data_IF_348580386824
#
_entry.id   IF_348580386824
#
_cell.length_a   1.000
_cell.length_b   1.000
_cell.length_c   1.000
_cell.angle_alpha   90.00
_cell.angle_beta   90.00
_cell.angle_gamma   90.00
#
_symmetry.space_group_name_H-M   'P 1'
#
loop_
_entity.id
_entity.type
_entity.pdbx_description
1 polymer ?
#
# COMPACT_ATOMS: atom_id res chain seq x y z
N UNK A 1 7.34 52.51 73.40
CA UNK A 1 7.99 51.25 73.00
C UNK A 1 7.11 50.74 72.01
N UNK A 2 8.21 50.78 70.65
CA UNK A 2 6.91 49.73 69.77
C UNK A 2 7.96 48.65 69.14
N UNK A 3 7.05 47.55 69.52
CA UNK A 3 7.71 46.60 69.03
C UNK A 3 7.83 45.85 67.87
N UNK A 4 8.50 45.47 66.91
CA UNK A 4 9.01 45.31 65.80
C UNK A 4 8.85 44.06 65.81
N UNK A 5 8.07 43.52 64.98
CA UNK A 5 7.76 41.71 64.79
C UNK A 5 8.15 41.51 63.47
N UNK A 6 9.11 40.55 63.78
CA UNK A 6 10.29 40.19 62.45
C UNK A 6 9.60 39.17 61.49
N UNK A 7 9.04 39.21 60.57
CA UNK A 7 8.28 38.18 59.61
C UNK A 7 9.77 37.16 59.05
N UNK A 8 9.44 36.56 59.11
CA UNK A 8 10.79 35.18 58.48
C UNK A 8 9.89 34.57 56.94
N UNK A 9 9.86 35.08 55.93
CA UNK A 9 9.11 34.37 54.98
C UNK A 9 10.40 33.46 54.35
N UNK A 10 9.82 31.76 54.90
CA UNK A 10 10.47 30.93 54.58
C UNK A 10 10.38 30.29 52.57
N UNK A 11 11.65 30.68 51.94
CA UNK A 11 11.45 30.46 50.02
C UNK A 11 11.61 28.99 50.62
N UNK A 12 10.74 28.21 50.18
CA UNK A 12 10.72 26.62 49.98
C UNK A 12 10.91 26.73 48.30
N UNK A 13 12.45 26.48 48.00
CA UNK A 13 12.48 26.28 46.37
C UNK A 13 12.45 24.56 46.26
N UNK A 14 11.01 24.25 45.80
CA UNK A 14 11.15 23.33 45.30
C UNK A 14 11.88 22.88 43.92
N UNK A 15 13.04 22.47 43.75
CA UNK A 15 13.85 21.84 43.18
C UNK A 15 13.06 20.97 42.38
N UNK A 16 12.59 20.85 41.20
CA UNK A 16 12.11 19.85 40.44
C UNK A 16 13.26 19.14 39.47
N UNK A 17 13.64 18.05 40.28
CA UNK A 17 14.46 17.19 38.90
C UNK A 17 13.83 17.31 37.84
N UNK A 18 14.52 17.98 36.82
CA UNK A 18 13.97 17.44 35.34
C UNK A 18 14.78 16.12 35.45
N UNK A 19 14.13 14.89 36.23
CA UNK A 19 15.16 13.62 35.53
C UNK A 19 15.15 13.64 33.57
N UNK A 20 16.37 14.23 33.56
CA UNK A 20 16.71 13.50 32.11
C UNK A 20 16.91 12.09 31.52
N UNK A 21 15.66 11.42 31.34
CA UNK A 21 15.56 10.25 31.04
C UNK A 21 15.75 10.57 29.37
N UNK A 22 17.17 10.54 29.47
CA UNK A 22 17.63 9.65 28.22
C UNK A 22 17.35 8.15 27.51
N UNK A 23 16.58 8.65 26.44
CA UNK A 23 15.43 7.16 25.98
C UNK A 23 17.27 6.16 25.75
N UNK A 24 16.89 4.84 26.23
CA UNK A 24 18.18 3.72 26.34
C UNK A 24 17.39 2.87 25.24
N UNK A 25 18.06 2.35 24.98
CA UNK A 25 18.16 1.28 23.73
C UNK A 25 18.02 0.01 24.92
N UNK A 26 17.04 -0.70 24.70
CA UNK A 26 16.53 -2.13 24.95
C UNK A 26 17.00 -3.25 24.05
N UNK A 27 17.62 -4.24 24.29
CA UNK A 27 18.19 -5.09 23.83
C UNK A 27 17.13 -6.28 23.68
N UNK A 28 16.38 -6.55 23.07
CA UNK A 28 15.50 -7.78 22.51
C UNK A 28 16.07 -9.16 22.75
N UNK A 29 16.86 -9.52 22.70
CA UNK A 29 17.63 -10.71 22.79
C UNK A 29 18.43 -10.67 24.28
N UNK A 30 17.63 -11.52 24.77
CA UNK A 30 18.08 -12.28 26.43
C UNK A 30 19.17 -13.37 26.10
N UNK A 31 19.29 -14.16 27.59
CA UNK A 31 20.14 -15.08 27.37
C UNK A 31 19.50 -16.91 26.62
N UNK A 32 18.28 -16.22 26.85
CA UNK A 32 17.29 -17.62 26.15
C UNK A 32 15.84 -16.26 25.26
N UNK A 33 15.43 -17.44 25.01
CA UNK A 33 14.10 -17.20 24.37
C UNK A 33 12.60 -17.14 25.27
N UNK A 34 13.10 -16.94 26.33
CA UNK A 34 11.95 -16.66 27.54
C UNK A 34 11.08 -15.72 27.14
N UNK A 35 11.39 -14.56 26.87
CA UNK A 35 10.87 -13.40 26.44
C UNK A 35 9.99 -13.73 24.85
N UNK A 36 9.84 -14.43 23.99
CA UNK A 36 9.45 -14.63 23.17
C UNK A 36 8.68 -16.13 23.02
N UNK A 37 7.52 -15.61 22.34
CA UNK A 37 6.45 -17.05 21.73
C UNK A 37 6.51 -17.67 20.44
N UNK A 38 6.91 -19.00 20.13
CA UNK A 38 6.21 -19.31 18.53
C UNK A 38 4.52 -19.56 18.51
N UNK A 39 4.17 -18.95 17.40
CA UNK A 39 3.44 -18.80 16.90
C UNK A 39 3.09 -19.29 15.24
N UNK A 40 1.99 -19.74 15.00
CA UNK A 40 1.28 -20.89 13.72
C UNK A 40 2.55 -21.79 13.60
N UNK A 41 3.52 -21.96 12.54
CA UNK A 41 4.27 -22.95 12.19
C UNK A 41 4.84 -23.75 13.18
N UNK A 42 5.90 -24.80 12.77
CA UNK A 42 6.78 -25.61 13.58
C UNK A 42 7.85 -25.21 13.60
N UNK A 43 8.59 -24.57 12.57
CA UNK A 43 10.44 -24.22 12.36
C UNK A 43 10.78 -24.24 13.96
N UNK A 44 11.91 -24.74 13.98
CA UNK A 44 12.58 -24.66 15.04
C UNK A 44 13.54 -23.25 15.32
N UNK A 45 13.32 -22.81 16.03
CA UNK A 45 14.29 -21.04 16.39
C UNK A 45 15.12 -21.90 17.89
N UNK A 46 16.73 -21.62 18.00
CA UNK A 46 17.19 -21.74 18.89
C UNK A 46 18.50 -20.44 19.03
N UNK A 47 19.03 -20.48 19.97
CA UNK A 47 19.79 -18.96 20.54
C UNK A 47 21.09 -19.78 20.47
N UNK A 48 22.03 -18.95 19.99
CA UNK A 48 23.31 -19.85 20.08
C UNK A 48 24.42 -18.47 20.21
N UNK A 49 25.18 -18.06 21.25
CA UNK A 49 26.08 -16.62 21.33
C UNK A 49 25.52 -15.37 20.84
N UNK A 50 24.29 -15.08 21.30
CA UNK A 50 23.45 -13.93 21.07
C UNK A 50 22.77 -14.02 19.58
N UNK A 51 23.14 -15.13 19.36
CA UNK A 51 22.24 -15.40 17.99
C UNK A 51 20.90 -16.10 17.97
N UNK A 52 19.82 -15.48 17.34
CA UNK A 52 19.02 -16.20 17.08
C UNK A 52 18.55 -16.66 15.87
N UNK A 53 18.43 -18.12 15.65
CA UNK A 53 18.40 -19.03 14.55
C UNK A 53 17.28 -19.31 14.19
N UNK A 54 17.02 -19.54 13.27
CA UNK A 54 15.42 -20.18 12.83
C UNK A 54 15.46 -21.29 11.46
N UNK A 55 15.20 -22.01 11.64
CA UNK A 55 15.58 -23.32 10.36
C UNK A 55 14.50 -23.64 9.70
N UNK A 56 14.21 -23.58 8.44
CA UNK A 56 12.95 -24.34 6.96
C UNK A 56 13.12 -25.40 7.50
N UNK A 57 11.80 -26.29 7.77
CA UNK A 57 10.93 -27.94 8.06
C UNK A 57 10.22 -27.81 6.64
N UNK A 58 9.99 -28.93 6.52
CA UNK A 58 9.19 -29.34 5.38
C UNK A 58 7.17 -29.21 6.10
N UNK A 59 6.75 -29.26 5.35
CA UNK A 59 4.62 -29.26 5.96
C UNK A 59 4.61 -28.30 7.09
N UNK A 60 5.51 -27.42 7.19
CA UNK A 60 5.11 -26.02 8.07
C UNK A 60 4.73 -24.42 7.29
N UNK A 61 3.25 -24.37 7.85
CA UNK A 61 3.41 -22.79 7.53
C UNK A 61 4.19 -21.72 8.14
N UNK A 62 4.30 -20.73 7.49
CA UNK A 62 5.30 -19.76 8.25
C UNK A 62 5.30 -19.60 9.66
N UNK A 63 6.53 -19.87 10.34
CA UNK A 63 6.58 -19.77 11.89
C UNK A 63 7.13 -18.79 12.05
N UNK A 64 6.64 -17.97 13.02
CA UNK A 64 6.78 -16.72 14.13
C UNK A 64 7.49 -16.45 15.32
N UNK A 65 8.20 -16.48 15.55
CA UNK A 65 8.87 -15.95 16.79
C UNK A 65 9.06 -14.53 17.25
N UNK A 66 7.76 -14.62 18.09
CA UNK A 66 7.07 -13.22 18.60
C UNK A 66 7.31 -12.43 20.20
N UNK A 67 7.84 -11.11 20.17
CA UNK A 67 7.71 -10.78 20.93
C UNK A 67 6.96 -10.71 22.51
N UNK A 68 6.79 -11.28 23.51
CA UNK A 68 5.49 -10.99 24.52
C UNK A 68 5.42 -9.47 24.69
N UNK A 69 5.75 -8.47 24.19
CA UNK A 69 5.56 -7.27 24.49
C UNK A 69 4.74 -6.54 23.42
N UNK A 70 3.90 -5.57 23.36
CA UNK A 70 3.49 -5.11 21.97
C UNK A 70 4.47 -3.04 21.78
N UNK A 71 4.26 -3.22 21.14
CA UNK A 71 4.76 -1.99 20.98
C UNK A 71 4.26 -0.84 19.80
N UNK A 72 3.99 0.28 20.12
CA UNK A 72 3.00 1.27 19.50
C UNK A 72 4.67 1.76 18.31
N UNK A 73 4.73 3.11 18.96
CA UNK A 73 5.40 4.09 18.49
C UNK A 73 7.50 3.64 19.03
N UNK A 74 8.44 3.19 18.11
CA UNK A 74 9.78 2.79 18.41
C UNK A 74 10.47 3.16 17.29
N UNK A 75 11.96 2.71 17.49
CA UNK A 75 12.98 2.57 16.43
C UNK A 75 13.56 1.25 16.44
N UNK A 76 13.24 0.43 15.86
CA UNK A 76 13.88 -0.93 15.97
C UNK A 76 15.00 -0.28 15.05
N UNK A 77 16.47 -1.96 15.37
CA UNK A 77 17.42 -2.20 14.32
C UNK A 77 17.86 -3.48 14.99
N UNK A 78 18.54 -4.11 13.73
CA UNK A 78 18.57 -5.06 13.87
C UNK A 78 19.49 -6.06 13.13
N UNK A 79 20.51 -6.94 12.94
CA UNK A 79 21.11 -7.32 11.46
C UNK A 79 20.64 -9.31 11.48
N UNK A 80 20.71 -9.47 10.11
CA UNK A 80 20.00 -10.53 9.91
C UNK A 80 21.33 -11.33 8.31
N UNK A 81 21.36 -12.13 8.87
CA UNK A 81 21.94 -12.68 7.55
C UNK A 81 20.88 -14.18 7.38
N UNK A 82 20.27 -14.45 6.46
CA UNK A 82 19.74 -15.91 5.55
C UNK A 82 20.64 -16.38 4.28
N UNK A 83 20.22 -17.48 4.43
CA UNK A 83 20.14 -18.46 2.86
C UNK A 83 19.90 -17.40 1.63
N UNK A 84 20.93 -17.46 0.17
CA UNK A 84 20.27 -16.88 -0.42
C UNK A 84 19.00 -17.47 -1.05
N UNK A 85 18.78 -18.88 -1.12
CA UNK A 85 17.46 -19.40 -1.49
C UNK A 85 15.96 -19.10 -0.41
N UNK A 86 16.30 -18.38 0.67
CA UNK A 86 15.28 -18.09 2.04
C UNK A 86 14.73 -16.72 1.51
N UNK A 87 13.15 -17.28 1.60
CA UNK A 87 12.65 -15.64 1.36
C UNK A 87 12.25 -15.81 3.77
N UNK A 88 12.45 -14.65 3.84
CA UNK A 88 12.05 -13.98 5.42
C UNK A 88 11.32 -12.73 5.57
N UNK A 89 11.10 -12.25 6.53
CA UNK A 89 10.81 -10.76 7.26
C UNK A 89 10.66 -11.00 8.76
N UNK A 90 10.78 -9.71 9.24
CA UNK A 90 10.57 -9.29 10.60
C UNK A 90 9.31 -8.28 10.67
N UNK A 91 8.43 -9.06 11.63
CA UNK A 91 7.17 -8.60 11.83
C UNK A 91 7.38 -7.04 12.88
N UNK A 92 6.04 -6.08 12.66
CA UNK A 92 6.25 -4.66 13.81
C UNK A 92 4.67 -4.77 13.37
N UNK A 93 4.68 -4.39 14.55
CA UNK A 93 2.89 -3.66 15.07
C UNK A 93 1.86 -4.97 14.18
N UNK A 94 2.11 -6.42 14.58
CA UNK A 94 1.51 -7.17 14.50
C UNK A 94 0.61 -7.80 15.34
N UNK A 95 -0.02 -8.65 14.86
CA UNK A 95 -0.89 -9.23 15.92
C UNK A 95 -1.24 -10.72 15.47
N UNK A 96 -1.93 -11.45 16.62
CA UNK A 96 -2.28 -13.35 16.46
C UNK A 96 -3.38 -12.74 17.24
N UNK A 97 -4.97 -12.91 16.51
CA UNK A 97 -5.99 -12.61 17.05
C UNK A 97 -6.84 -14.25 16.86
N UNK A 98 -7.17 -15.21 17.73
CA UNK A 98 -8.15 -16.33 17.96
C UNK A 98 -9.76 -16.50 16.63
N UNK A 99 -9.84 -14.91 16.46
CA UNK A 99 -10.80 -14.91 15.61
C UNK A 99 -10.67 -14.17 14.04
N UNK A 100 -9.28 -14.34 14.35
CA UNK A 100 -8.76 -13.76 12.65
C UNK A 100 -7.79 -15.11 11.97
N UNK A 101 -8.44 -15.76 11.11
CA UNK A 101 -8.06 -16.93 10.62
C UNK A 101 -7.46 -17.98 11.59
N UNK A 102 -8.03 -18.72 12.56
CA UNK A 102 -7.80 -19.28 13.51
C UNK A 102 -6.33 -18.86 14.21
N UNK A 103 -5.98 -17.45 14.46
CA UNK A 103 -4.82 -17.03 15.03
C UNK A 103 -4.12 -16.96 14.03
N UNK A 104 -4.30 -16.35 13.26
CA UNK A 104 -2.84 -16.33 11.80
C UNK A 104 -2.51 -15.34 12.23
N UNK A 105 -0.90 -14.96 12.61
CA UNK A 105 -0.46 -14.07 12.46
C UNK A 105 -0.29 -12.80 11.33
N UNK A 106 -0.75 -11.76 11.57
CA UNK A 106 -1.30 -10.58 10.53
C UNK A 106 -0.53 -9.47 10.94
N UNK A 107 0.08 -8.66 10.23
CA UNK A 107 0.10 -6.95 10.30
C UNK A 107 1.37 -6.85 9.50
N UNK A 108 2.17 -5.62 9.41
CA UNK A 108 3.70 -5.42 8.84
C UNK A 108 4.49 -6.09 8.85
N UNK A 109 5.02 -6.23 8.19
CA UNK A 109 6.71 -7.07 7.98
C UNK A 109 7.81 -6.31 6.99
N UNK A 110 8.65 -6.20 7.50
CA UNK A 110 10.10 -5.77 6.76
C UNK A 110 10.31 -6.82 5.66
N UNK A 111 10.68 -7.07 4.92
CA UNK A 111 10.63 -8.02 4.07
C UNK A 111 12.25 -7.99 3.81
N UNK A 112 12.36 -9.35 4.13
CA UNK A 112 14.17 -10.35 3.87
C UNK A 112 13.80 -11.07 2.89
N UNK A 113 14.48 -10.48 1.46
CA UNK A 113 14.39 -11.43 0.34
C UNK A 113 15.60 -11.09 -0.75
N UNK A 114 15.94 -12.50 -0.57
CA UNK A 114 17.45 -12.27 -1.56
C UNK A 114 16.84 -12.81 -3.38
N UNK A 115 15.69 -12.60 -3.39
CA UNK A 115 15.01 -12.91 -5.17
C UNK A 115 15.79 -12.10 -6.10
N UNK A 116 15.87 -11.62 -7.25
CA UNK A 116 15.67 -11.31 -8.61
C UNK A 116 14.94 -10.53 -8.04
N UNK A 117 14.00 -9.77 -7.39
CA UNK A 117 13.11 -9.15 -7.25
C UNK A 117 13.08 -8.25 -6.88
N UNK A 118 14.09 -7.92 -5.17
CA UNK A 118 14.91 -7.33 -4.60
C UNK A 118 14.53 -6.20 -4.08
N UNK A 119 13.07 -6.72 -2.89
CA UNK A 119 12.69 -6.27 -2.47
C UNK A 119 12.62 -6.13 -0.83
N UNK A 120 14.25 -6.24 -0.63
CA UNK A 120 14.39 -6.71 0.81
C UNK A 120 14.59 -4.90 1.48
N UNK A 121 13.56 -4.97 2.78
CA UNK A 121 13.29 -3.54 3.46
C UNK A 121 12.25 -3.04 2.38
N UNK A 122 11.61 -3.65 1.73
CA UNK A 122 9.84 -3.11 1.10
C UNK A 122 9.13 -3.72 2.39
N UNK A 123 7.64 -3.24 2.12
CA UNK A 123 6.75 -3.51 3.37
C UNK A 123 5.89 -4.23 2.70
N UNK A 124 5.14 -5.56 3.69
CA UNK A 124 4.31 -6.45 3.16
C UNK A 124 3.18 -6.44 4.27
N UNK A 125 1.90 -6.45 4.54
CA UNK A 125 1.13 -6.45 5.32
C UNK A 125 1.00 -8.35 5.14
N UNK A 126 1.37 -8.73 6.25
CA UNK A 126 0.87 -10.77 6.43
C UNK A 126 -0.25 -10.92 6.69
N UNK A 127 -0.77 -11.45 6.29
CA UNK A 127 -2.28 -11.74 6.22
C UNK A 127 -3.28 -11.36 5.67
N UNK A 128 -2.96 -9.85 5.52
CA UNK A 128 -3.83 -8.68 5.29
C UNK A 128 -4.02 -8.26 3.86
N UNK A 129 -3.24 -7.00 3.52
CA UNK A 129 -3.05 -6.61 2.63
C UNK A 129 -2.38 -6.78 1.56
N UNK A 130 -1.37 -7.72 1.67
CA UNK A 130 -0.24 -8.50 0.82
C UNK A 130 0.99 -6.92 0.74
N UNK A 131 1.36 -7.05 -0.33
CA UNK A 131 2.41 -5.80 -0.26
C UNK A 131 2.04 -4.12 -0.54
N UNK A 132 2.26 -3.27 0.33
CA UNK A 132 1.81 -1.75 0.93
C UNK A 132 3.09 -1.28 -0.02
N UNK A 133 4.42 -1.50 0.06
CA UNK A 133 5.43 -0.74 -0.26
C UNK A 133 6.34 -1.80 -1.69
N UNK A 134 6.89 -1.70 -2.47
CA UNK A 134 7.44 -2.54 -3.08
C UNK A 134 8.56 -1.74 -3.62
N UNK A 135 10.17 -2.27 -3.67
CA UNK A 135 11.08 -1.36 -3.98
C UNK A 135 10.79 -0.90 -5.77
N UNK A 136 9.95 -1.25 -6.26
CA UNK A 136 9.84 -1.02 -7.62
C UNK A 136 9.89 0.58 -7.91
N UNK A 137 9.79 0.87 -6.38
CA UNK A 137 9.07 2.77 -6.45
C UNK A 137 10.69 3.08 -6.06
N UNK A 138 11.29 2.32 -5.91
CA UNK A 138 12.88 2.89 -5.25
C UNK A 138 14.35 1.79 -5.84
N UNK A 139 14.78 1.94 -7.03
CA UNK A 139 15.58 1.52 -7.43
C UNK A 139 16.76 1.68 -6.71
N UNK A 140 17.44 2.33 -5.95
CA UNK A 140 18.53 2.72 -5.15
C UNK A 140 18.22 1.77 -4.20
N UNK A 141 16.93 1.68 -3.34
CA UNK A 141 16.85 0.62 -2.31
C UNK A 141 16.73 -0.85 -2.59
N UNK A 142 16.64 -1.39 -4.02
CA UNK A 142 16.81 -2.88 -4.52
C UNK A 142 18.23 -2.96 -4.63
N UNK A 143 19.21 -2.33 -4.55
CA UNK A 143 20.59 -2.56 -4.40
C UNK A 143 21.07 -2.49 -2.82
N UNK A 144 20.07 -2.29 -1.82
CA UNK A 144 20.93 -2.12 -0.68
C UNK A 144 21.03 -3.45 0.03
N UNK A 145 20.81 -4.30 -0.12
CA UNK A 145 21.03 -5.91 0.19
C UNK A 145 22.50 -6.33 -0.38
N UNK A 146 23.03 -6.92 0.53
CA UNK A 146 24.66 -7.81 0.52
C UNK A 146 23.97 -9.19 0.50
N UNK A 147 24.01 -9.88 -0.79
CA UNK A 147 23.92 -11.54 -0.92
C UNK A 147 25.04 -11.49 0.11
N UNK A 148 24.32 -13.33 0.97
CA UNK A 148 25.39 -14.06 1.45
C UNK A 148 26.13 -13.06 2.52
N UNK A 149 26.14 -11.73 3.18
CA UNK A 149 26.70 -11.33 4.73
C UNK A 149 25.26 -10.88 5.46
N UNK A 150 26.43 -10.45 6.62
CA UNK A 150 25.04 -9.71 7.49
C UNK A 150 25.29 -8.38 7.19
N UNK A 151 23.48 -8.29 7.02
CA UNK A 151 22.54 -6.91 6.52
C UNK A 151 21.80 -6.13 7.99
N UNK A 152 22.39 -4.63 8.35
CA UNK A 152 21.58 -4.34 9.31
C UNK A 152 20.74 -3.65 8.69
N UNK A 153 19.58 -3.60 9.10
CA UNK A 153 17.93 -2.98 9.33
C UNK A 153 17.22 -2.01 10.12
N UNK A 154 16.78 -1.02 9.78
CA UNK A 154 16.39 -0.23 10.65
C UNK A 154 15.08 -0.10 10.31
N UNK A 155 13.82 0.04 11.21
CA UNK A 155 12.69 0.00 11.16
C UNK A 155 12.50 1.50 12.01
N UNK A 156 11.53 2.62 11.73
CA UNK A 156 11.26 4.16 12.18
C UNK A 156 9.43 3.67 12.05
N UNK A 157 8.93 3.27 13.24
CA UNK A 157 7.50 3.74 13.25
C UNK A 157 7.01 4.43 14.46
N UNK A 158 6.60 5.50 14.06
CA UNK A 158 6.27 6.71 14.71
C UNK A 158 4.77 7.42 14.26
N UNK A 159 4.20 7.39 14.88
CA UNK A 159 2.50 7.65 14.52
C UNK A 159 2.20 6.99 13.59
N UNK A 160 1.57 7.45 12.32
CA UNK A 160 1.41 6.61 10.95
C UNK A 160 2.21 6.29 10.36
N UNK A 161 3.91 7.16 10.43
CA UNK A 161 4.86 6.79 9.44
C UNK A 161 5.67 5.62 9.52
N UNK A 162 5.77 4.97 8.91
CA UNK A 162 6.66 3.51 9.05
C UNK A 162 7.82 3.49 7.71
N UNK A 163 9.23 4.06 8.22
CA UNK A 163 9.96 3.96 7.07
C UNK A 163 11.25 2.61 7.66
N UNK A 164 11.93 2.32 6.45
CA UNK A 164 12.71 1.33 6.43
C UNK A 164 14.26 1.47 5.90
N UNK A 165 15.20 1.13 6.58
CA UNK A 165 16.57 1.28 5.89
C UNK A 165 16.98 -0.17 5.69
N UNK A 166 18.18 -0.68 4.88
CA UNK A 166 18.79 -1.63 4.81
C UNK A 166 20.33 -1.24 4.53
N UNK A 167 21.29 -1.44 5.55
CA UNK A 167 22.55 -1.00 5.43
C UNK A 167 22.76 0.70 5.44
N UNK A 168 21.77 1.38 5.80
CA UNK A 168 21.86 2.48 6.14
C UNK A 168 21.04 3.49 4.81
N UNK A 169 20.61 2.47 3.52
CA UNK A 169 19.84 3.05 2.38
C UNK A 169 18.48 3.23 3.01
N UNK A 170 17.71 4.22 2.46
CA UNK A 170 16.30 4.40 2.78
C UNK A 170 15.72 3.38 1.41
N UNK A 171 14.64 2.56 2.20
CA UNK A 171 14.10 1.31 1.40
C UNK A 171 12.34 1.75 1.22
N UNK A 172 11.88 2.23 2.23
CA UNK A 172 9.91 2.32 2.24
C UNK A 172 9.80 3.94 3.13
N UNK A 173 9.35 4.69 2.27
CA UNK A 173 8.21 5.70 3.25
C UNK A 173 7.04 5.32 2.84
N UNK A 174 6.37 4.81 3.81
CA UNK A 174 4.79 4.56 3.92
C UNK A 174 4.15 5.01 5.37
N UNK A 175 2.66 5.49 4.98
CA UNK A 175 2.12 5.89 5.78
C UNK A 175 0.51 5.60 6.01
N UNK A 176 0.36 4.68 7.16
CA UNK A 176 -0.46 3.48 7.51
C UNK A 176 -0.58 3.83 9.04
N UNK A 177 -2.41 3.55 8.85
CA UNK A 177 -2.47 3.35 10.32
C UNK A 177 -3.45 2.21 10.88
N UNK A 178 -3.77 1.08 9.90
CA UNK A 178 -4.78 0.24 10.27
C UNK A 178 -3.94 -0.81 11.72
N UNK A 179 -2.60 -0.37 12.02
CA UNK A 179 -2.01 -1.13 13.52
C UNK A 179 -1.02 -0.44 14.00
N UNK A 180 -1.89 0.64 15.29
CA UNK A 180 -0.94 1.33 15.52
C UNK A 180 0.09 0.77 16.71
N UNK A 181 -0.37 -0.35 17.18
CA UNK A 181 0.69 -1.25 17.99
C UNK A 181 0.45 -2.61 18.22
N UNK A 182 1.57 -3.92 17.80
CA UNK A 182 1.59 -5.02 18.32
C UNK A 182 3.05 -5.34 18.44
N UNK A 183 2.98 -6.91 18.44
CA UNK A 183 4.33 -7.76 18.71
C UNK A 183 5.06 -7.27 17.80
N UNK A 184 6.42 -7.81 17.85
CA UNK A 184 8.05 -7.58 16.76
C UNK A 184 7.77 -9.24 16.49
N UNK A 185 8.24 -9.58 15.11
CA UNK A 185 7.82 -11.22 15.45
C UNK A 185 9.50 -11.62 14.09
N UNK A 186 10.30 -12.69 14.54
CA UNK A 186 10.96 -13.04 13.50
C UNK A 186 10.69 -14.28 12.60
N UNK A 187 10.23 -14.21 11.14
CA UNK A 187 9.98 -15.49 10.42
C UNK A 187 10.85 -16.14 9.68
N UNK A 188 10.24 -17.44 10.02
CA UNK A 188 10.95 -18.69 9.04
C UNK A 188 9.60 -18.61 7.93
N UNK A 189 10.27 -18.64 6.72
CA UNK A 189 9.20 -18.43 5.82
C UNK A 189 8.77 -20.07 5.14
N UNK A 190 7.52 -20.51 5.27
CA UNK A 190 7.12 -21.88 5.04
C UNK A 190 8.29 -22.33 3.39
N UNK A 191 8.29 -23.23 3.92
CA UNK A 191 9.10 -24.03 1.99
C UNK A 191 7.90 -25.20 1.41
N UNK A 192 6.79 -25.45 2.30
CA UNK A 192 5.89 -26.19 1.64
C UNK A 192 6.38 -27.55 1.76
N UNK A 193 6.50 -28.51 0.65
CA UNK A 193 7.04 -29.79 0.67
C UNK A 193 8.52 -29.51 -0.32
N UNK A 194 9.09 -28.66 -0.73
CA UNK A 194 10.33 -28.31 -1.11
C UNK A 194 11.50 -28.77 -0.58
N UNK A 195 12.01 -30.05 -0.74
CA UNK A 195 12.67 -31.22 0.33
C UNK A 195 14.73 -30.02 -0.09
N UNK A 196 14.56 -29.63 -0.98
CA UNK A 196 15.56 -28.57 -1.13
C UNK A 196 16.11 -27.72 -0.43
N UNK A 197 15.12 -27.27 0.19
CA UNK A 197 15.29 -26.18 1.23
C UNK A 197 15.15 -26.21 2.63
N UNK A 198 15.19 -27.96 2.91
CA UNK A 198 15.08 -28.10 4.48
C UNK A 198 16.83 -27.63 5.06
N UNK A 199 16.41 -27.04 5.80
CA UNK A 199 17.69 -26.54 6.82
C UNK A 199 18.36 -25.58 6.34
N UNK A 200 17.83 -24.48 5.69
CA UNK A 200 18.15 -23.44 5.06
C UNK A 200 17.96 -22.52 6.65
N UNK A 201 19.04 -21.79 6.84
CA UNK A 201 18.49 -21.17 7.73
C UNK A 201 18.89 -19.17 8.08
N UNK A 202 17.88 -18.68 8.36
CA UNK A 202 17.72 -17.25 8.88
C UNK A 202 18.48 -16.97 10.37
N UNK A 203 19.48 -15.83 9.96
CA UNK A 203 19.79 -15.76 11.80
C UNK A 203 19.47 -14.15 12.01
N UNK A 204 19.49 -13.59 13.67
CA UNK A 204 19.09 -12.23 13.82
C UNK A 204 20.40 -12.21 14.98
N UNK A 205 20.90 -10.91 14.67
CA UNK A 205 21.88 -10.67 16.18
C UNK A 205 21.55 -9.10 16.24
N UNK A 206 21.89 -8.76 17.52
CA UNK A 206 21.65 -7.07 17.85
C UNK A 206 20.53 -5.66 17.82
N UNK A 207 19.75 -7.35 17.90
CA UNK A 207 17.84 -6.68 18.02
C UNK A 207 17.83 -6.04 19.10
N UNK A 208 17.60 -4.58 19.13
CA UNK A 208 17.44 -3.30 20.00
C UNK A 208 16.63 -2.52 19.54
N UNK A 209 15.55 -1.82 20.54
CA UNK A 209 14.77 -1.00 20.61
C UNK A 209 14.89 0.19 21.21
N UNK A 210 14.52 1.08 20.42
CA UNK A 210 13.84 2.43 21.68
C UNK A 210 12.52 2.89 21.68
N UNK A 211 11.53 3.46 22.17
CA UNK A 211 10.40 3.58 22.38
C UNK A 211 9.77 4.67 23.17
N UNK A 212 11.31 5.87 23.29
CA UNK A 212 10.91 6.94 24.10
C UNK A 212 12.20 8.25 23.57
N UNK A 213 11.70 9.47 23.59
CA UNK A 213 13.12 10.58 23.03
C UNK A 213 13.07 10.05 21.55
N UNK A 214 11.58 9.48 20.60
CA UNK A 214 12.40 9.21 19.42
C UNK A 214 12.01 9.66 18.19
N UNK A 215 12.19 11.24 19.03
CA UNK A 215 12.66 12.87 17.86
C UNK A 215 14.54 13.08 17.77
N UNK A 216 14.85 12.85 19.10
CA UNK A 216 16.13 12.64 19.50
C UNK A 216 17.15 11.34 18.32
N UNK A 217 16.32 10.27 17.65
CA UNK A 217 17.20 9.22 17.23
C UNK A 217 15.98 9.03 15.75
N UNK A 218 15.02 9.57 15.64
CA UNK A 218 14.68 9.32 14.22
C UNK A 218 15.83 10.04 13.26
N UNK A 219 16.26 9.55 12.18
CA UNK A 219 16.57 9.82 11.07
C UNK A 219 15.72 11.09 10.36
N UNK A 220 16.41 11.81 10.08
CA UNK A 220 15.80 13.30 9.52
C UNK A 220 15.19 12.72 8.31
N UNK A 221 14.07 13.53 8.22
CA UNK A 221 13.02 13.16 6.88
C UNK A 221 14.39 13.95 5.34
N UNK A 222 14.27 12.98 4.74
CA UNK A 222 14.69 13.33 3.02
C UNK A 222 13.38 12.64 2.16
N UNK A 223 13.46 13.21 1.23
CA UNK A 223 12.02 13.44 0.09
C UNK A 223 12.98 12.23 -1.28
N UNK A 224 14.41 12.04 -0.68
CA UNK A 224 14.60 10.92 -1.73
C UNK A 224 13.54 9.76 -2.94
N UNK A 225 13.00 9.36 -1.60
CA UNK A 225 12.07 8.12 -1.94
C UNK A 225 10.45 8.48 -1.56
N UNK A 226 10.03 7.96 -3.08
CA UNK A 226 8.45 8.21 -2.83
C UNK A 226 7.99 7.59 -1.53
N UNK A 227 6.79 8.51 -0.89
CA UNK A 227 6.04 7.92 -0.18
C UNK A 227 4.71 7.98 -0.64
N UNK A 228 4.22 6.41 -0.13
CA UNK A 228 3.07 6.19 -0.24
C UNK A 228 1.85 6.03 0.96
N UNK A 229 1.24 6.65 1.06
CA UNK A 229 -0.07 6.70 1.79
C UNK A 229 -1.22 6.11 1.68
N UNK A 230 -1.79 5.56 2.70
CA UNK A 230 -2.96 4.38 2.85
C UNK A 230 -3.70 5.16 3.45
N UNK A 231 -3.55 6.12 4.14
CA UNK A 231 -4.62 7.38 5.13
C UNK A 231 -5.97 7.59 4.14
N UNK A 232 -7.18 6.84 4.67
CA UNK A 232 -8.38 7.00 4.47
C UNK A 232 -8.88 8.19 3.34
N UNK A 233 -8.44 8.82 2.73
CA UNK A 233 -8.96 10.03 1.97
C UNK A 233 -8.87 11.21 2.89
N UNK A 234 -7.39 11.23 3.22
CA UNK A 234 -6.64 12.53 3.63
C UNK A 234 -5.07 12.13 2.91
N UNK A 235 -4.48 13.76 2.79
CA UNK A 235 -3.87 13.93 2.00
C UNK A 235 -2.70 14.15 3.40
N UNK A 236 -1.39 13.14 3.12
CA UNK A 236 -0.17 14.12 3.95
C UNK A 236 0.64 15.12 4.08
N UNK A 237 1.29 15.48 4.80
CA UNK A 237 2.03 16.68 4.39
C UNK A 237 2.36 16.76 3.40
N UNK A 238 3.22 15.84 2.98
CA UNK A 238 3.84 16.00 1.53
C UNK A 238 3.54 15.79 0.77
N UNK A 239 2.36 14.78 0.40
CA UNK A 239 1.08 14.83 -0.48
C UNK A 239 1.16 16.03 -0.95
N UNK A 240 0.44 16.84 0.22
CA UNK A 240 -0.32 18.03 0.00
C UNK A 240 1.25 19.83 -0.60
N UNK A 241 2.32 18.94 -0.20
CA UNK A 241 3.32 20.04 -1.02
C UNK A 241 3.88 19.71 -2.24
N UNK A 242 3.74 18.14 -2.57
CA UNK A 242 4.06 17.99 -3.89
C UNK A 242 2.71 18.16 -4.59
N UNK A 243 1.27 18.65 -4.13
CA UNK A 243 0.56 19.03 -5.05
C UNK A 243 -0.59 18.30 -5.56
N UNK A 244 -0.23 16.91 -4.41
CA UNK A 244 -1.78 15.88 -4.38
C UNK A 244 -2.75 16.82 -3.90
N UNK A 245 -4.12 16.57 -4.81
CA UNK A 245 -5.69 17.04 -4.47
C UNK A 245 -6.65 15.73 -4.30
N UNK A 246 -7.09 15.85 -3.16
CA UNK A 246 -8.57 14.84 -3.23
C UNK A 246 -9.29 15.19 -4.16
N UNK A 247 -9.76 14.28 -5.01
CA UNK A 247 -10.91 14.06 -5.88
C UNK A 247 -12.19 13.47 -5.29
N UNK A 248 -12.38 13.01 -3.73
CA UNK A 248 -13.24 12.59 -2.93
C UNK A 248 -12.88 13.00 -1.80
N UNK A 249 -13.79 13.80 -1.25
CA UNK A 249 -13.38 13.82 0.78
C UNK A 249 -14.01 12.24 1.58
N UNK A 250 -13.92 11.79 1.10
CA UNK A 250 -15.39 10.59 1.75
C UNK A 250 -16.53 10.63 2.34
N UNK A 251 -16.87 12.07 1.91
CA UNK A 251 -18.40 12.52 2.77
C UNK A 251 -19.35 12.90 1.64
N UNK A 252 -18.77 13.53 0.68
CA UNK A 252 -19.85 14.50 -0.69
C UNK A 252 -19.49 13.59 -1.68
N UNK A 253 -20.70 13.94 -2.38
CA UNK A 253 -20.46 14.24 -4.14
C UNK A 253 -19.63 14.91 -5.02
N UNK A 254 -19.38 16.12 -3.99
CA UNK A 254 -18.32 17.00 -4.53
C UNK A 254 -17.30 17.09 -5.48
N UNK A 255 -17.35 17.18 -6.96
CA UNK A 255 -16.39 17.69 -7.75
C UNK A 255 -17.04 16.19 -8.34
N UNK A 256 -18.22 15.80 -8.32
CA UNK A 256 -18.71 14.41 -9.36
C UNK A 256 -20.07 15.29 -9.84
N UNK A 257 -20.07 14.47 -11.21
CA UNK A 257 -21.52 14.47 -11.46
C UNK A 257 -21.74 13.20 -12.55
N UNK A 258 -23.06 13.15 -12.91
CA UNK A 258 -23.32 12.26 -14.16
C UNK A 258 -22.50 12.49 -15.34
N UNK A 259 -22.03 11.64 -16.12
CA UNK A 259 -21.59 12.07 -17.33
C UNK A 259 -22.19 12.19 -18.24
N UNK A 260 -23.68 12.31 -18.56
CA UNK A 260 -24.76 13.05 -19.67
C UNK A 260 -25.83 14.10 -18.78
N UNK A 261 -26.04 14.08 -17.69
CA UNK A 261 -27.01 14.17 -16.84
C UNK A 261 -26.20 15.87 -16.22
N UNK A 262 -25.01 16.25 -15.82
CA UNK A 262 -24.45 17.21 -14.76
C UNK A 262 -24.47 17.15 -13.53
N UNK A 263 -25.20 16.38 -13.25
CA UNK A 263 -25.61 16.28 -11.72
C UNK A 263 -25.21 14.77 -10.72
N UNK A 264 -24.97 14.88 -9.95
CA UNK A 264 -24.88 13.38 -8.96
C UNK A 264 -25.88 12.86 -9.09
N UNK A 265 -25.90 11.35 -9.69
CA UNK A 265 -26.82 10.70 -9.45
C UNK A 265 -27.78 10.58 -8.14
N UNK A 266 -28.79 10.60 -8.37
CA UNK A 266 -30.04 10.23 -7.20
C UNK A 266 -29.90 8.70 -6.81
N UNK A 267 -29.44 7.87 -8.16
CA UNK A 267 -29.42 5.87 -7.58
C UNK A 267 -28.62 5.67 -8.00
N UNK A 268 -28.19 4.09 -7.98
CA UNK A 268 -27.59 3.70 -8.62
C UNK A 268 -26.14 3.69 -7.99
N UNK A 269 -25.89 5.12 -7.01
CA UNK A 269 -24.35 5.69 -6.38
C UNK A 269 -24.60 5.53 -4.90
N UNK A 270 -23.85 5.44 -4.31
CA UNK A 270 -24.39 5.63 -2.59
C UNK A 270 -22.52 6.29 -1.89
N UNK A 271 -22.67 7.49 -1.39
CA UNK A 271 -21.30 7.58 -0.08
C UNK A 271 -21.83 7.11 1.20
N UNK A 272 -20.94 6.48 1.28
CA UNK A 272 -20.63 5.43 2.96
C UNK A 272 -19.47 5.23 3.31
N UNK A 273 -19.56 5.14 4.46
CA UNK A 273 -18.36 4.56 5.38
C UNK A 273 -16.95 5.47 4.44
N UNK A 274 -17.15 6.54 4.44
CA UNK A 274 -15.70 7.07 3.47
C UNK A 274 -15.50 6.66 1.92
N UNK A 275 -16.44 5.82 1.25
CA UNK A 275 -16.36 5.38 0.08
C UNK A 275 -17.54 6.05 -0.95
N UNK A 276 -17.44 5.59 -2.16
CA UNK A 276 -17.98 6.08 -3.42
C UNK A 276 -18.51 4.62 -3.56
N UNK A 277 -20.15 4.22 -3.52
CA UNK A 277 -20.16 2.54 -3.62
C UNK A 277 -21.01 2.69 -4.90
N UNK A 278 -20.74 1.62 -6.26
CA UNK A 278 -21.56 1.40 -7.22
C UNK A 278 -22.93 0.58 -6.27
N UNK A 279 -24.03 0.99 -6.41
CA UNK A 279 -25.17 0.34 -5.46
C UNK A 279 -26.44 0.20 -6.58
N UNK A 280 -26.19 -1.24 -7.35
CA UNK A 280 -27.19 -1.81 -8.00
C UNK A 280 -28.52 -1.49 -7.84
N UNK A 281 -28.73 -2.14 -5.98
CA UNK A 281 -30.21 -2.17 -5.85
C UNK A 281 -30.79 -0.72 -5.82
N UNK A 282 -29.94 0.17 -5.62
CA UNK A 282 -30.93 1.50 -5.70
C UNK A 282 -30.97 2.38 -6.78
N UNK A 283 -31.09 1.63 -8.04
CA UNK A 283 -30.96 1.33 -9.31
C UNK A 283 -32.27 1.73 -9.71
N UNK A 284 -33.19 3.08 -9.90
CA UNK A 284 -34.18 3.00 -10.21
C UNK A 284 -34.31 3.06 -11.73
N UNK A 285 -35.96 3.24 -12.38
CA UNK A 285 -35.87 3.78 -13.73
C UNK A 285 -35.53 4.07 -14.45
N UNK A 286 -34.72 4.99 -14.31
CA UNK A 286 -33.51 5.91 -14.53
C UNK A 286 -32.20 5.78 -14.56
N UNK A 287 -31.78 4.41 -13.98
CA UNK A 287 -30.48 4.00 -13.87
C UNK A 287 -29.25 5.02 -13.43
N UNK A 288 -28.17 4.89 -12.22
CA UNK A 288 -27.41 5.60 -12.30
C UNK A 288 -26.81 6.41 -13.36
N UNK A 289 -26.16 5.23 -13.91
CA UNK A 289 -24.77 6.01 -15.03
C UNK A 289 -23.22 6.46 -14.18
N UNK A 290 -23.02 6.37 -15.45
CA UNK A 290 -21.37 6.78 -14.98
C UNK A 290 -21.08 7.80 -14.23
N UNK A 291 -20.10 8.19 -13.61
CA UNK A 291 -20.05 9.26 -12.76
C UNK A 291 -18.71 9.93 -13.36
N UNK A 292 -18.48 11.33 -13.55
CA UNK A 292 -16.82 11.91 -14.31
C UNK A 292 -16.86 12.83 -13.02
N UNK A 293 -15.31 13.63 -12.85
CA UNK A 293 -14.87 14.81 -12.64
C UNK A 293 -15.73 15.73 -13.04
N UNK A 294 -16.21 17.10 -12.18
CA UNK A 294 -16.38 18.14 -12.71
C UNK A 294 -14.68 19.13 -13.72
N UNK A 295 -13.74 18.57 -12.96
CA UNK A 295 -12.48 19.16 -13.49
C UNK A 295 -12.16 17.92 -15.01
N UNK A 296 -11.05 18.27 -15.46
CA UNK A 296 -10.05 17.71 -16.98
C UNK A 296 -9.14 18.09 -16.65
N UNK A 297 -8.49 17.04 -16.79
CA UNK A 297 -6.51 16.80 -16.71
C UNK A 297 -6.32 16.68 -17.43
N UNK A 298 -4.99 16.80 -17.94
CA UNK A 298 -3.91 16.32 -19.42
C UNK A 298 -2.59 15.81 -18.72
N UNK A 299 -2.21 15.89 -17.63
CA UNK A 299 -1.20 15.19 -17.23
C UNK A 299 -1.28 15.00 -15.85
N UNK A 300 -0.90 13.91 -15.16
CA UNK A 300 -1.33 13.44 -14.13
C UNK A 300 -0.78 12.51 -13.69
N UNK A 301 -0.49 12.34 -12.25
CA UNK A 301 -0.56 10.77 -11.40
C UNK A 301 -1.80 10.61 -10.96
N UNK A 302 -2.57 9.26 -10.87
CA UNK A 302 -4.08 9.55 -10.50
C UNK A 302 -4.10 8.08 -9.43
N UNK A 303 -4.24 8.65 -7.81
CA UNK A 303 -4.28 7.13 -7.40
C UNK A 303 -5.91 6.91 -6.74
N UNK A 304 -6.75 5.59 -6.58
CA UNK A 304 -7.64 5.27 -7.15
C UNK A 304 -7.80 3.90 -5.70
N UNK A 305 -7.97 3.65 -4.64
CA UNK A 305 -8.31 2.74 -4.01
C UNK A 305 -9.81 1.99 -4.45
N UNK A 306 -9.51 0.57 -4.80
CA UNK A 306 -11.06 0.09 -5.11
C UNK A 306 -11.21 -1.04 -4.34
N UNK A 307 -12.49 -1.64 -4.36
CA UNK A 307 -12.45 -3.13 -4.09
C UNK A 307 -14.06 -3.49 -4.78
N UNK A 308 -13.85 -4.78 -5.12
CA UNK A 308 -14.88 -5.39 -5.97
C UNK A 308 -15.35 -6.74 -5.59
N UNK A 309 -17.08 -6.79 -5.86
CA UNK A 309 -17.62 -7.70 -5.62
C UNK A 309 -17.38 -9.22 -6.33
N UNK A 310 -17.31 -10.58 -5.90
CA UNK A 310 -17.49 -11.28 -7.07
C UNK A 310 -18.42 -11.26 -8.18
N UNK A 311 -17.48 -11.54 -8.86
CA UNK A 311 -17.79 -11.96 -10.33
C UNK A 311 -18.57 -9.88 -11.05
N UNK A 312 -17.85 -9.29 -10.16
CA UNK A 312 -18.23 -7.47 -10.23
C UNK A 312 -17.37 -6.89 -11.87
N UNK A 313 -17.94 -6.06 -12.45
CA UNK A 313 -17.24 -5.32 -13.48
C UNK A 313 -17.46 -4.20 -13.39
N UNK A 314 -16.27 -3.23 -13.26
CA UNK A 314 -16.50 -1.55 -13.47
C UNK A 314 -15.19 -1.14 -14.42
N UNK A 315 -14.57 0.40 -13.96
CA UNK A 315 -13.82 0.70 -14.72
C UNK A 315 -13.49 1.93 -14.36
N UNK A 316 -11.85 2.46 -14.96
CA UNK A 316 -11.56 4.01 -13.78
C UNK A 316 -11.20 4.47 -15.44
N UNK A 317 -11.82 5.34 -16.07
CA UNK A 317 -11.56 5.68 -17.33
C UNK A 317 -11.09 7.36 -17.44
N UNK A 318 -10.27 7.49 -18.08
CA UNK A 318 -9.29 9.17 -18.01
C UNK A 318 -9.43 9.41 -19.55
N UNK A 319 -9.25 10.55 -19.79
CA UNK A 319 -9.79 11.33 -20.88
C UNK A 319 -11.16 11.52 -22.09
N UNK A 320 -12.25 11.13 -20.84
CA UNK A 320 -13.45 11.18 -20.97
C UNK A 320 -13.87 12.51 -21.16
N UNK A 321 -14.57 12.94 -23.10
CA UNK A 321 -14.99 13.91 -23.15
C UNK A 321 -16.87 14.29 -23.58
N UNK A 322 -17.00 14.26 -22.38
CA UNK A 322 -18.40 14.65 -22.09
C UNK A 322 -19.06 15.49 -23.12
N UNK A 323 -18.63 16.30 -24.01
CA UNK A 323 -19.27 17.59 -24.50
C UNK A 323 -19.16 17.67 -26.12
N UNK A 324 -18.02 16.42 -26.98
CA UNK A 324 -18.10 16.32 -28.14
C UNK A 324 -19.07 15.09 -28.18
N UNK A 325 -20.12 15.68 -29.52
CA UNK A 325 -20.91 15.15 -30.55
C UNK A 325 -22.28 14.86 -29.56
N UNK A 326 -22.35 15.98 -28.73
CA UNK A 326 -23.43 16.41 -28.13
C UNK A 326 -23.90 15.22 -27.18
N UNK A 327 -22.18 14.91 -26.38
CA UNK A 327 -22.39 14.02 -25.15
C UNK A 327 -22.44 12.59 -25.82
N UNK A 328 -22.63 12.19 -26.71
CA UNK A 328 -22.80 10.51 -27.39
C UNK A 328 -21.34 9.92 -26.57
N UNK A 329 -20.26 10.34 -26.76
CA UNK A 329 -19.17 9.42 -26.43
C UNK A 329 -18.98 10.16 -25.00
N UNK A 330 -20.02 11.04 -23.96
CA UNK A 330 -19.46 11.01 -22.22
C UNK A 330 -19.05 9.95 -21.26
N UNK A 331 -19.06 8.56 -22.05
CA UNK A 331 -18.44 7.49 -21.52
C UNK A 331 -17.05 6.90 -22.16
N UNK A 332 -17.04 7.56 -23.34
CA UNK A 332 -15.52 7.02 -23.88
C UNK A 332 -14.54 7.43 -23.52
N UNK A 333 -13.51 6.91 -23.58
CA UNK A 333 -12.27 7.49 -22.95
C UNK A 333 -11.34 5.94 -22.55
N UNK A 334 -9.96 6.17 -22.70
CA UNK A 334 -9.44 5.19 -22.18
C UNK A 334 -9.23 4.48 -20.70
N UNK A 335 -9.73 3.46 -20.68
CA UNK A 335 -10.13 2.53 -19.49
C UNK A 335 -8.71 1.20 -18.60
N UNK A 336 -8.49 2.47 -17.41
CA UNK A 336 -8.25 0.99 -16.39
C UNK A 336 -9.06 0.15 -15.82
N UNK A 337 -9.04 -1.04 -16.40
CA UNK A 337 -10.12 -2.30 -16.32
C UNK A 337 -10.17 -2.45 -14.66
N UNK A 338 -11.51 -2.62 -14.28
CA UNK A 338 -11.92 -3.43 -12.76
C UNK A 338 -12.73 -4.37 -13.31
N UNK A 339 -12.51 -5.72 -13.04
CA UNK A 339 -12.94 -6.76 -13.50
C UNK A 339 -12.31 -7.78 -11.92
N UNK A 340 -13.80 -8.75 -12.11
CA UNK A 340 -13.35 -10.35 -11.43
C UNK A 340 -12.96 -11.14 -12.68
N UNK A 341 -11.86 -11.12 -12.86
CA UNK A 341 -11.21 -12.15 -14.33
C UNK A 341 -11.40 -13.44 -14.34
N UNK A 342 -12.13 -14.24 -13.10
CA UNK A 342 -12.81 -14.96 -13.00
C UNK A 342 -13.97 -16.02 -13.45
N UNK A 343 -14.81 -14.73 -12.75
CA UNK A 343 -16.24 -15.45 -12.53
C UNK A 343 -17.22 -14.22 -13.79
N UNK A 344 -16.32 -13.12 -14.18
CA UNK A 344 -16.94 -11.86 -15.65
C UNK A 344 -16.65 -12.56 -16.88
N UNK A 345 -18.19 -12.86 -17.10
CA UNK A 345 -17.64 -13.20 -18.41
C UNK A 345 -16.88 -12.78 -19.98
N UNK A 346 -16.89 -10.97 -19.71
CA UNK A 346 -15.66 -9.54 -20.31
C UNK A 346 -14.67 -10.18 -20.29
N UNK A 347 -13.90 -10.77 -19.10
CA UNK A 347 -12.68 -11.57 -19.15
C UNK A 347 -12.50 -12.36 -20.32
N UNK A 348 -13.19 -12.98 -21.16
CA UNK A 348 -13.16 -14.46 -21.79
C UNK A 348 -13.25 -13.42 -23.42
N UNK A 349 -14.02 -12.39 -23.54
CA UNK A 349 -14.42 -11.47 -24.60
C UNK A 349 -13.05 -10.92 -25.30
N UNK A 350 -13.24 -9.97 -26.79
CA UNK A 350 -12.40 -9.74 -27.11
C UNK A 350 -10.58 -10.26 -27.75
N UNK A 351 -9.86 -9.28 -27.78
CA UNK A 351 -8.02 -9.61 -27.93
C UNK A 351 -8.47 -10.66 -26.18
N UNK A 352 -6.94 -11.66 -26.34
CA UNK A 352 -6.96 -12.12 -25.17
C UNK A 352 -6.41 -11.81 -24.38
N UNK A 353 -7.39 -11.54 -22.91
CA UNK A 353 -6.50 -10.67 -21.70
C UNK A 353 -6.36 -9.23 -21.88
N UNK A 354 -6.99 -8.98 -22.44
CA UNK A 354 -6.94 -7.56 -22.68
C UNK A 354 -8.57 -6.75 -21.80
N UNK A 355 -9.62 -7.14 -21.91
CA UNK A 355 -10.37 -7.26 -20.95
C UNK A 355 -10.48 -7.30 -19.13
N UNK A 356 -9.01 -7.79 -19.32
CA UNK A 356 -8.50 -8.17 -17.97
C UNK A 356 -8.70 -6.94 -16.16
N UNK A 357 -8.37 -7.27 -15.39
CA UNK A 357 -8.56 -5.99 -14.08
C UNK A 357 -6.68 -5.54 -14.27
N UNK A 358 -6.77 -4.26 -14.52
CA UNK A 358 -5.64 -3.35 -14.75
C UNK A 358 -5.34 -3.40 -16.00
N UNK A 359 -5.69 -3.79 -17.07
CA UNK A 359 -5.65 -3.75 -18.23
C UNK A 359 -5.74 -2.62 -18.83
N UNK A 360 -5.57 -2.21 -20.51
CA UNK A 360 -6.01 -0.86 -20.85
C UNK A 360 -6.97 -1.93 -21.71
N UNK A 361 -8.27 -1.47 -21.09
CA UNK A 361 -9.22 -2.49 -21.91
C UNK A 361 -9.76 -2.59 -23.23
N UNK A 362 -10.09 -3.72 -23.62
CA UNK A 362 -9.96 -4.26 -25.11
C UNK A 362 -9.00 -3.78 -26.02
N UNK A 363 -7.79 -3.16 -25.21
CA UNK A 363 -6.73 -2.84 -26.14
C UNK A 363 -4.89 -3.30 -25.96
N UNK A 364 -4.62 -3.65 -24.34
CA UNK A 364 -3.78 -3.85 -23.99
C UNK A 364 -3.91 -4.79 -23.03
N UNK A 365 -3.59 -6.11 -22.90
CA UNK A 365 -3.67 -7.08 -21.83
C UNK A 365 -2.23 -6.74 -20.52
N UNK A 366 -2.74 -6.94 -19.33
CA UNK A 366 -1.72 -6.32 -18.20
C UNK A 366 -0.89 -7.52 -17.90
N UNK A 367 0.56 -7.15 -17.87
CA UNK A 367 1.49 -7.66 -17.23
C UNK A 367 1.88 -7.52 -15.90
N UNK A 368 2.40 -8.78 -15.06
CA UNK A 368 2.80 -9.03 -13.71
C UNK A 368 1.48 -8.02 -12.54
N UNK A 369 0.27 -8.92 -13.08
CA UNK A 369 -1.08 -8.37 -12.57
C UNK A 369 -0.83 -9.05 -11.16
N UNK A 370 -0.62 -8.36 -9.96
CA UNK A 370 -1.06 -8.60 -8.69
C UNK A 370 -2.22 -7.90 -7.85
N UNK A 371 -3.20 -9.04 -7.97
CA UNK A 371 -4.79 -8.80 -7.52
C UNK A 371 -5.14 -9.36 -6.11
N UNK A 372 -5.29 -8.32 -5.25
CA UNK A 372 -5.49 -9.11 -3.82
C UNK A 372 -6.63 -10.01 -3.77
N UNK A 373 -7.47 -10.09 -4.76
CA UNK A 373 -8.61 -10.57 -4.71
C UNK A 373 -10.06 -9.88 -4.60
N UNK A 374 -11.20 -10.46 -5.00
CA UNK A 374 -12.68 -9.64 -4.58
C UNK A 374 -12.70 -9.62 -3.34
N UNK A 375 -13.43 -8.62 -2.68
CA UNK A 375 -13.80 -8.23 -1.60
C UNK A 375 -12.47 -7.42 -0.87
N UNK A 376 -11.42 -7.45 -1.59
CA UNK A 376 -10.17 -7.01 -0.66
C UNK A 376 -10.06 -5.74 -1.64
N UNK A 377 -9.12 -4.57 -0.66
CA UNK A 377 -8.73 -3.58 -1.34
C UNK A 377 -7.52 -3.83 -2.15
N UNK A 378 -7.87 -2.95 -3.21
CA UNK A 378 -6.69 -2.65 -4.30
C UNK A 378 -6.53 -1.57 -4.73
N UNK A 379 -5.47 -1.28 -4.75
CA UNK A 379 -4.74 0.16 -5.71
C UNK A 379 -4.72 0.16 -6.89
N UNK A 380 -4.81 0.85 -7.28
CA UNK A 380 -4.64 1.67 -9.12
C UNK A 380 -3.57 2.77 -8.61
N UNK A 381 -2.84 2.83 -9.76
CA UNK A 381 -2.02 3.85 -10.05
C UNK A 381 -2.10 4.36 -11.56
N UNK A 382 -2.89 5.65 -12.34
CA UNK A 382 -2.03 5.60 -13.15
C UNK A 382 -1.40 7.00 -13.95
N UNK A 383 -0.43 6.89 -14.75
CA UNK A 383 0.25 8.16 -15.00
C UNK A 383 -0.02 8.23 -16.20
N UNK A 384 -0.04 9.34 -15.91
CA UNK A 384 0.11 10.07 -17.50
C UNK A 384 1.30 11.21 -17.71
N UNK A 385 1.48 11.17 -18.24
CA UNK A 385 2.73 12.30 -19.24
C UNK A 385 2.86 12.82 -20.15
N UNK A 386 2.71 13.14 -21.43
CA UNK A 386 2.28 13.91 -22.51
C UNK A 386 1.29 12.70 -23.06
N UNK A 387 1.86 12.02 -23.97
CA UNK A 387 1.41 10.81 -24.74
C UNK A 387 1.65 9.20 -23.81
N UNK A 388 2.73 9.73 -22.54
CA UNK A 388 3.03 8.29 -22.38
C UNK A 388 2.17 7.64 -21.23
N UNK A 389 1.22 7.00 -21.05
CA UNK A 389 0.53 6.26 -19.63
C UNK A 389 0.97 5.27 -19.58
N UNK A 390 0.71 4.92 -17.86
CA UNK A 390 1.33 3.81 -17.45
C UNK A 390 0.37 3.14 -15.82
N UNK A 391 -0.02 1.84 -16.35
CA UNK A 391 -0.90 1.49 -15.02
C UNK A 391 -0.58 0.40 -14.62
N UNK A 392 -0.50 0.84 -13.24
CA UNK A 392 0.53 0.11 -11.97
C UNK A 392 -1.23 -0.57 -11.14
N UNK A 393 -0.87 -1.54 -10.82
CA UNK A 393 -2.28 -2.55 -9.64
C UNK A 393 -0.72 -2.83 -8.43
N UNK A 394 -1.47 -2.69 -7.23
CA UNK A 394 -1.17 -2.44 -6.26
C UNK A 394 0.61 -2.41 -5.93
N UNK A 395 1.02 -1.85 -6.61
CA UNK A 395 2.51 -1.07 -7.05
C UNK A 395 3.36 -1.62 -7.75
N UNK A 396 2.55 -2.51 -8.60
CA UNK A 396 2.88 -3.13 -9.64
C UNK A 396 2.70 -2.82 -11.26
N UNK A 397 3.78 -2.93 -12.23
CA UNK A 397 3.32 -1.41 -13.30
C UNK A 397 3.05 -3.01 -14.18
N UNK A 398 1.39 -2.94 -14.87
CA UNK A 398 1.01 -3.73 -15.71
C UNK A 398 0.69 -3.59 -16.97
N UNK A 399 0.81 -2.29 -17.15
CA UNK A 399 0.97 -1.78 -18.35
C UNK A 399 0.96 -0.09 -18.72
N UNK A 400 2.03 -0.30 -20.19
CA UNK A 400 2.78 1.03 -20.31
C UNK A 400 2.60 0.97 -21.88
N UNK A 401 2.07 2.34 -22.21
CA UNK A 401 1.69 2.80 -23.74
C UNK A 401 2.08 3.93 -24.28
N UNK A 402 2.04 4.51 -25.53
CA UNK A 402 2.32 5.93 -25.73
C UNK A 402 0.96 5.84 -27.12
N UNK A 403 -0.13 7.00 -26.66
CA UNK A 403 -1.38 7.10 -26.95
C UNK A 403 -0.78 7.86 -28.65
N UNK A 404 -1.54 8.01 -29.77
CA UNK A 404 -1.48 9.05 -30.83
C UNK A 404 -0.58 8.54 -31.73
N UNK A 405 0.26 7.54 -31.70
CA UNK A 405 1.11 7.26 -32.62
C UNK A 405 0.54 5.94 -33.38
N UNK A 406 1.63 5.64 -34.72
CA UNK A 406 1.12 4.86 -35.67
C UNK A 406 0.42 3.27 -34.51
N UNK A 407 1.54 2.80 -33.69
CA UNK A 407 1.20 1.49 -33.48
C UNK A 407 -0.17 2.02 -32.78
N UNK A 408 -0.26 2.60 -31.68
CA UNK A 408 -1.49 3.33 -30.90
C UNK A 408 -2.83 3.15 -31.91
N UNK A 409 -2.46 3.52 -33.30
CA UNK A 409 -4.18 3.68 -34.00
C UNK A 409 -4.87 2.42 -34.70
N UNK A 410 -3.69 1.27 -34.90
CA UNK A 410 -3.71 -0.22 -34.72
C UNK A 410 -4.18 -0.83 -34.00
N UNK A 411 -3.91 -0.88 -32.66
CA UNK A 411 -4.23 -0.85 -31.86
C UNK A 411 -6.19 -0.77 -31.15
N UNK A 412 -6.40 0.63 -31.92
CA UNK A 412 -7.56 0.89 -31.66
C UNK A 412 -8.56 0.60 -33.17
N UNK A 413 -8.29 -0.07 -34.30
CA UNK A 413 -8.60 -0.34 -35.67
C UNK A 413 -8.85 -1.54 -34.86
N UNK A 414 -8.46 -2.50 -34.04
CA UNK A 414 -8.51 -3.98 -33.92
C UNK A 414 -9.19 -4.10 -32.89
N UNK A 415 -10.08 -3.21 -32.19
CA UNK A 415 -10.82 -2.90 -30.45
C UNK A 415 -12.24 -2.80 -31.21
N UNK A 416 -12.98 -2.98 -30.06
CA UNK A 416 -14.43 -2.34 -30.34
C UNK A 416 -14.59 -0.71 -30.30
N UNK A 417 -13.42 0.21 -30.34
CA UNK A 417 -13.25 1.46 -30.92
C UNK A 417 -12.62 1.79 -31.85
N UNK A 418 -12.75 0.89 -32.83
CA UNK A 418 -12.71 1.13 -34.17
C UNK A 418 -13.57 1.95 -34.89
N UNK A 419 -14.83 2.49 -34.13
CA UNK A 419 -15.77 3.02 -34.50
C UNK A 419 -15.66 4.45 -34.04
N UNK A 420 -14.58 4.54 -33.11
CA UNK A 420 -14.73 5.80 -32.54
C UNK A 420 -13.41 6.88 -32.70
N UNK A 421 -13.53 8.18 -33.82
CA UNK A 421 -12.53 8.96 -34.40
C UNK A 421 -11.78 9.51 -33.28
N UNK A 422 -10.26 9.44 -33.28
CA UNK A 422 -9.69 10.00 -32.66
C UNK A 422 -10.14 9.60 -30.63
N UNK A 423 -10.25 7.95 -30.58
CA UNK A 423 -10.24 7.47 -29.53
C UNK A 423 -9.03 7.48 -28.65
N UNK A 424 -9.29 8.06 -27.63
CA UNK A 424 -7.70 8.10 -26.50
C UNK A 424 -6.66 9.33 -26.85
N UNK A 425 -6.87 10.03 -28.06
CA UNK A 425 -6.03 11.47 -28.52
C UNK A 425 -6.29 12.68 -28.19
N UNK A 426 -7.44 12.78 -27.01
CA UNK A 426 -8.30 14.17 -26.79
C UNK A 426 -7.15 14.68 -26.04
N UNK A 427 -6.74 15.67 -25.84
CA UNK A 427 -5.28 16.50 -24.56
C UNK A 427 -6.03 16.70 -23.76
N UNK A 428 -7.26 16.97 -23.35
CA UNK A 428 -7.44 16.83 -22.04
C UNK A 428 -8.97 15.91 -21.17
N UNK A 429 -9.45 15.65 -20.55
CA UNK A 429 -10.13 14.64 -20.08
C UNK A 429 -10.75 14.63 -18.91
N UNK A 430 -12.18 14.19 -18.63
CA UNK A 430 -12.62 13.71 -17.15
C UNK A 430 -11.96 12.48 -16.73
N UNK A 431 -11.89 12.12 -15.71
CA UNK A 431 -11.54 10.97 -14.91
C UNK A 431 -13.00 10.77 -14.53
N UNK A 432 -13.43 9.24 -14.81
CA UNK A 432 -14.89 8.37 -14.61
C UNK A 432 -14.49 7.12 -13.86
N UNK A 433 -15.92 6.97 -13.28
CA UNK A 433 -15.69 5.95 -12.65
C UNK A 433 -17.13 5.04 -13.29
N UNK A 434 -16.86 3.48 -13.55
CA UNK A 434 -18.15 3.23 -14.34
C UNK A 434 -19.26 2.52 -13.18
N UNK A 435 -20.30 2.43 -13.66
CA UNK A 435 -21.64 2.13 -13.27
C UNK A 435 -22.04 0.80 -14.11
N UNK A 436 -21.45 -0.47 -14.28
CA UNK A 436 -21.71 -1.88 -14.72
C UNK A 436 -23.00 -2.47 -13.97
N UNK A 437 -23.26 -2.11 -13.23
CA UNK A 437 -24.72 -2.82 -12.09
C UNK A 437 -24.12 -4.31 -11.56
N UNK A 438 -23.05 -3.74 -11.11
CA UNK A 438 -22.10 -4.61 -9.94
C UNK A 438 -21.81 -4.08 -8.79
N UNK A 439 -21.70 -4.37 -7.66
CA UNK A 439 -21.24 -3.41 -6.58
C UNK A 439 -19.85 -3.63 -6.64
N UNK A 440 -19.49 -2.10 -7.04
CA UNK A 440 -17.81 -1.83 -6.28
C UNK A 440 -17.80 -0.81 -5.78
N UNK A 441 -16.49 -0.70 -5.02
CA UNK A 441 -16.29 0.52 -4.47
C UNK A 441 -15.07 1.17 -4.16
N UNK A 442 -15.16 2.75 -4.00
CA UNK A 442 -13.76 3.37 -4.20
C UNK A 442 -13.65 4.59 -2.97
N UNK A 443 -12.38 4.45 -3.44
CA UNK A 443 -11.69 5.62 -1.81
C UNK A 443 -10.30 6.27 -2.46
N UNK A 444 -10.19 6.92 -1.87
CA UNK A 444 -8.61 7.30 -1.64
C UNK A 444 -8.39 8.18 -3.01
N UNK A 445 -9.62 8.66 -3.72
CA UNK A 445 -9.21 9.50 -5.02
C UNK A 445 -8.73 10.54 -5.08
N UNK A 446 -7.72 10.21 -5.32
CA UNK A 446 -6.10 11.53 -5.09
C UNK A 446 -5.57 11.69 -6.63
N UNK A 447 -5.37 13.18 -6.97
CA UNK A 447 -4.62 13.60 -7.94
C UNK A 447 -3.63 14.45 -7.71
N UNK A 448 -2.63 14.25 -8.90
CA UNK A 448 -1.41 15.21 -8.65
C UNK A 448 -1.20 15.52 -10.03
N UNK A 449 -1.29 16.71 -10.30
CA UNK A 449 -1.00 17.11 -12.16
C UNK A 449 0.38 17.52 -12.11
N UNK A 450 0.87 17.00 -13.12
CA UNK A 450 2.23 17.15 -13.87
C UNK A 450 2.54 18.51 -14.53
N UNK A 451 3.45 19.07 -14.27
CA UNK A 451 3.61 20.27 -15.10
C UNK A 451 4.57 19.81 -16.48
#
# INVERSE_FOLDING_TARGET
MKKLTLIIATLLIALTTVQNVNGQWKKLIGKDLSNWTQLNGTAPYKIEKGVIIGTTVLNSPNSFLCSKVNYGDFILEFDTWFDPQMNSGVQFRSESKPDYQNGRVHGYQVELDPSDRAWSGGIYDEGRRGWLYTLDLNPAGQKALKKNDWNHYRIEAIGNSIRTWVNGIPCADLVDNMTPSGFIALQVHSIGTDAAKVGLLVKWKNIRIITENLEKYKTPYSPVIPQTSYLDNVLTEREKNEGWKLLFDGKTSAGWMNAKTKAFPPSGWEIKDGAIIVNPETKGAGGGGDIVTTDKFTNFELIVDFKYNKGANSGIKYFVDTESDNGKLASIGCEYQVLDDRLHPDAKLGVPGTRTLAGLYDLIAPKNKRDNGAEMWNRALIKVNGNKVQHYLNGMLTVEYERGNAAWRELVAKSKFKTSPGFGEVKEGRILLQEHGNYVTFKNIKIKELK
#
